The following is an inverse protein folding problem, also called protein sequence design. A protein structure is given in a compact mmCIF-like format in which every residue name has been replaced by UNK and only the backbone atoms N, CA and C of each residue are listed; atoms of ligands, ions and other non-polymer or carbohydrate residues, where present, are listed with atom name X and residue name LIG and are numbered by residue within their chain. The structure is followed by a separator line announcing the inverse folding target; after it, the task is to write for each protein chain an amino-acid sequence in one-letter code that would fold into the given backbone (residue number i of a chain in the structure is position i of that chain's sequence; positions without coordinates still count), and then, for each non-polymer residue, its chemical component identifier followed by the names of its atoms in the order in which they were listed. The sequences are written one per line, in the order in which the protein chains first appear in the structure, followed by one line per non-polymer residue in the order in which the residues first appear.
data_IF_819856123691
#
_entry.id   IF_819856123691
#
_cell.length_a   1.000
_cell.length_b   1.000
_cell.length_c   1.000
_cell.angle_alpha   90.00
_cell.angle_beta   90.00
_cell.angle_gamma   90.00
#
_symmetry.space_group_name_H-M   'P 1'
#
loop_
_entity.id
_entity.type
_entity.pdbx_description
1 polymer ?
#
# COMPACT_ATOMS: atom_id res chain seq x y z
N UNK A 1 6.33 -19.75 -19.09
CA UNK A 1 5.36 -18.29 -18.95
C UNK A 1 5.23 -17.36 -19.43
N UNK A 2 5.26 -16.71 -20.12
CA UNK A 2 5.33 -15.46 -20.39
C UNK A 2 4.25 -14.68 -20.05
N UNK A 3 4.43 -13.92 -18.47
CA UNK A 3 3.58 -13.32 -18.50
C UNK A 3 3.07 -11.68 -19.40
N UNK A 4 2.47 -11.74 -20.28
CA UNK A 4 2.25 -10.59 -21.23
C UNK A 4 1.65 -9.28 -20.22
N UNK A 5 2.30 -8.25 -21.05
CA UNK A 5 2.02 -6.69 -20.26
C UNK A 5 0.98 -6.62 -19.63
N UNK A 6 -0.13 -7.07 -20.06
CA UNK A 6 -1.53 -7.10 -19.28
C UNK A 6 -2.18 -7.43 -18.22
N UNK A 7 -0.84 -8.55 -18.23
CA UNK A 7 -1.36 -9.36 -16.44
C UNK A 7 -0.69 -8.73 -15.30
N UNK A 8 0.80 -8.21 -16.24
CA UNK A 8 0.98 -7.32 -14.85
C UNK A 8 0.83 -5.76 -14.70
N UNK A 9 0.17 -5.59 -15.83
CA UNK A 9 -0.57 -4.22 -15.31
C UNK A 9 -1.78 -4.19 -14.20
N UNK A 10 -2.55 -5.32 -14.38
CA UNK A 10 -3.33 -5.86 -13.67
C UNK A 10 -3.08 -5.83 -12.26
N UNK A 11 -1.91 -6.84 -12.24
CA UNK A 11 -1.55 -7.10 -10.72
C UNK A 11 -1.22 -5.79 -10.27
N UNK A 12 -0.17 -5.19 -10.84
CA UNK A 12 0.04 -3.81 -9.87
C UNK A 12 -0.82 -2.94 -9.79
N UNK A 13 -1.59 -2.67 -10.77
CA UNK A 13 -2.95 -2.21 -10.47
C UNK A 13 -4.02 -2.56 -9.18
N UNK A 14 -4.00 -3.35 -9.12
CA UNK A 14 -4.49 -4.47 -7.89
C UNK A 14 -3.95 -3.82 -6.65
N UNK A 15 -2.44 -3.34 -6.59
CA UNK A 15 -1.87 -3.65 -5.42
C UNK A 15 -1.49 -2.31 -4.98
N UNK A 16 -1.93 -1.64 -6.08
CA UNK A 16 -2.15 0.13 -5.52
C UNK A 16 -2.69 0.29 -4.84
N UNK A 17 -3.87 -0.10 -5.96
CA UNK A 17 -5.56 -0.18 -4.98
C UNK A 17 -5.37 -0.58 -3.30
N UNK A 18 -4.84 -1.64 -3.21
CA UNK A 18 -4.76 -1.88 -2.04
C UNK A 18 -4.09 -0.65 -0.85
N UNK A 19 -2.51 -0.37 -1.85
CA UNK A 19 -2.23 0.70 -0.82
C UNK A 19 -3.13 1.85 -0.62
N UNK A 20 -3.89 2.67 -1.65
CA UNK A 20 -4.33 3.28 -1.93
C UNK A 20 -5.56 3.30 -0.88
N UNK A 21 -6.83 2.44 -0.40
CA UNK A 21 -7.59 1.96 0.32
C UNK A 21 -7.16 2.18 1.59
N UNK A 22 -5.66 1.40 1.72
CA UNK A 22 -5.26 1.79 3.29
C UNK A 22 -5.10 3.31 3.90
N UNK A 23 -4.43 4.21 2.71
CA UNK A 23 -4.12 5.42 2.82
C UNK A 23 -5.67 6.36 2.70
N UNK A 24 -6.50 5.68 2.75
CA UNK A 24 -8.20 6.12 2.84
C UNK A 24 -8.53 6.03 3.98
N UNK A 25 -8.53 4.90 4.47
CA UNK A 25 -9.05 4.28 5.85
C UNK A 25 -7.99 4.58 7.21
N UNK A 26 -7.10 5.04 6.50
CA UNK A 26 -5.66 5.44 7.74
C UNK A 26 -6.44 7.41 8.07
N UNK A 27 -6.85 7.86 6.71
CA UNK A 27 -7.25 9.09 6.89
C UNK A 27 -8.48 8.97 7.68
N UNK A 28 -9.43 9.00 7.70
CA UNK A 28 -10.37 8.31 7.61
C UNK A 28 -10.48 8.51 9.05
N UNK A 29 -9.98 7.57 9.49
CA UNK A 29 -9.83 7.26 10.81
C UNK A 29 -8.70 8.03 11.98
N UNK A 30 -8.00 8.79 11.63
CA UNK A 30 -7.34 9.39 11.97
C UNK A 30 -8.09 10.74 12.43
N UNK A 31 -8.37 11.36 11.48
CA UNK A 31 -9.46 12.22 11.14
C UNK A 31 -10.64 11.90 12.11
N UNK A 32 -11.44 10.82 12.08
CA UNK A 32 -12.40 10.62 13.41
C UNK A 32 -12.11 10.75 14.89
N UNK A 33 -10.61 10.33 15.07
CA UNK A 33 -10.15 9.89 16.09
C UNK A 33 -9.99 11.96 17.01
N UNK A 34 -9.22 12.56 15.72
CA UNK A 34 -8.45 14.11 15.91
C UNK A 34 -10.09 15.20 16.39
N UNK A 35 -11.29 14.48 15.53
CA UNK A 35 -11.91 15.11 16.30
C UNK A 35 -12.68 14.58 17.35
N UNK A 36 -12.65 13.93 17.73
CA UNK A 36 -13.05 13.20 19.16
C UNK A 36 -11.50 13.45 20.14
N UNK A 37 -10.82 14.32 19.95
CA UNK A 37 -9.63 14.95 21.17
C UNK A 37 -8.91 14.13 21.09
N UNK A 38 -8.61 12.48 20.56
CA UNK A 38 -7.91 11.23 21.23
C UNK A 38 -8.53 11.16 22.84
N UNK A 39 -9.29 11.52 23.50
CA UNK A 39 -10.00 11.28 24.55
C UNK A 39 -9.97 9.42 25.10
N UNK A 40 -9.64 9.28 26.90
CA UNK A 40 -9.22 8.16 26.96
C UNK A 40 -10.88 7.27 26.70
N UNK A 41 -11.77 8.14 26.90
CA UNK A 41 -13.50 7.26 26.53
C UNK A 41 -13.19 7.06 25.79
N UNK A 42 -12.87 8.20 24.58
CA UNK A 42 -12.93 7.17 23.08
C UNK A 42 -11.96 6.39 22.70
N UNK A 43 -10.85 5.99 23.39
CA UNK A 43 -9.95 5.07 22.85
C UNK A 43 -10.07 4.12 23.55
N UNK A 44 -10.64 3.87 25.14
CA UNK A 44 -11.05 3.10 25.44
C UNK A 44 -12.08 2.19 25.56
N UNK A 45 -12.22 0.62 25.08
CA UNK A 45 -13.75 -0.26 24.81
C UNK A 45 -13.95 -0.86 26.35
N UNK A 46 -15.60 -0.58 26.78
CA UNK A 46 -15.47 -0.93 27.82
C UNK A 46 -15.66 -2.75 27.59
N UNK A 47 -14.73 -3.30 28.26
CA UNK A 47 -14.71 -4.85 28.60
C UNK A 47 -15.81 -5.53 28.45
N UNK A 48 -16.88 -5.27 29.08
CA UNK A 48 -18.01 -6.00 29.23
C UNK A 48 -19.30 -6.12 27.91
N UNK A 49 -18.46 -5.04 27.30
CA UNK A 49 -19.59 -5.18 25.72
C UNK A 49 -19.11 -5.56 25.16
N UNK A 50 -19.85 -6.23 23.85
CA UNK A 50 -19.04 -6.50 22.53
C UNK A 50 -18.15 -6.38 21.96
N UNK A 51 -16.90 -6.27 21.84
CA UNK A 51 -16.68 -5.81 21.15
C UNK A 51 -16.42 -5.50 19.83
N UNK A 52 -16.71 -4.55 19.20
CA UNK A 52 -16.57 -4.31 17.57
C UNK A 52 -15.42 -3.25 17.01
N UNK A 53 -15.06 -3.61 16.22
CA UNK A 53 -13.98 -3.16 15.70
C UNK A 53 -14.31 -1.53 15.88
N UNK A 54 -13.49 -0.70 16.64
CA UNK A 54 -13.95 0.96 16.42
C UNK A 54 -12.47 1.40 15.39
N UNK A 55 -12.41 2.84 15.68
CA UNK A 55 -11.80 3.50 14.78
C UNK A 55 -10.36 3.72 15.30
N UNK A 56 -10.29 3.22 16.55
CA UNK A 56 -8.65 2.87 16.59
C UNK A 56 -7.93 1.58 16.59
N UNK A 57 -9.24 0.20 16.44
CA UNK A 57 -8.67 -0.84 16.19
C UNK A 57 -8.65 -1.07 14.47
N UNK A 58 -9.66 0.07 14.03
CA UNK A 58 -9.69 -0.04 12.17
C UNK A 58 -8.37 0.23 11.88
N UNK A 59 -7.84 1.89 12.56
CA UNK A 59 -6.29 2.65 12.40
C UNK A 59 -5.36 1.12 12.35
N UNK A 60 -5.65 0.69 13.84
CA UNK A 60 -4.37 -0.14 14.09
C UNK A 60 -3.43 -1.17 13.10
N UNK A 61 -5.13 -1.94 12.69
CA UNK A 61 -5.35 -2.86 11.76
C UNK A 61 -4.41 -2.46 10.46
N UNK A 62 -4.92 -1.30 10.20
CA UNK A 62 -4.68 -1.24 8.48
C UNK A 62 -3.07 -0.32 9.05
N UNK A 63 -2.86 0.26 9.53
CA UNK A 63 -1.18 0.48 9.86
C UNK A 63 -0.29 -0.30 10.06
N UNK A 64 -0.71 -1.72 10.80
CA UNK A 64 0.43 -2.61 10.90
C UNK A 64 -0.15 -3.24 9.80
N UNK A 65 -0.56 -3.24 8.76
CA UNK A 65 -0.78 -3.80 7.13
C UNK A 65 -0.05 -3.56 6.08
N UNK A 66 -0.33 -1.93 6.19
CA UNK A 66 0.91 -1.12 5.39
C UNK A 66 2.38 -0.97 4.83
N UNK A 67 2.99 -1.71 6.06
CA UNK A 67 4.41 -1.98 5.47
C UNK A 67 4.77 -3.24 4.40
N UNK A 68 3.80 -4.46 4.74
CA UNK A 68 3.62 -5.49 3.99
C UNK A 68 3.23 -5.11 2.74
N UNK A 69 2.13 -4.79 2.45
CA UNK A 69 1.31 -4.38 1.35
C UNK A 69 2.30 -3.05 0.76
N UNK A 70 2.95 -2.57 0.85
CA UNK A 70 3.83 -1.09 -0.22
C UNK A 70 5.57 -2.89 -0.20
N UNK A 71 6.07 -3.39 0.43
CA UNK A 71 6.72 -4.46 0.06
C UNK A 71 6.49 -5.18 -1.03
N UNK A 72 5.19 -5.76 -0.74
CA UNK A 72 4.25 -6.52 -2.33
C UNK A 72 4.50 -5.34 -3.12
N UNK A 73 3.92 -4.52 -3.38
CA UNK A 73 3.63 -3.58 -4.57
C UNK A 73 5.38 -3.29 -4.97
N UNK A 74 6.73 -3.04 -3.89
CA UNK A 74 7.93 -2.73 -4.93
C UNK A 74 8.63 -4.36 -4.91
N UNK A 75 8.33 -5.20 -4.61
CA UNK A 75 8.69 -6.28 -4.45
C UNK A 75 8.18 -6.57 -6.61
N UNK A 76 6.90 -6.73 -6.93
CA UNK A 76 6.72 -6.76 -7.94
C UNK A 76 7.10 -5.78 -8.92
N UNK A 77 7.31 -4.52 -8.56
CA UNK A 77 8.06 -3.24 -9.43
C UNK A 77 9.44 -4.11 -9.60
N UNK A 78 10.00 -4.19 -8.68
CA UNK A 78 11.75 -4.61 -9.00
C UNK A 78 11.59 -6.07 -9.86
N UNK A 79 11.28 -6.86 -9.73
CA UNK A 79 11.26 -8.52 -10.24
C UNK A 79 10.70 -7.86 -11.73
N UNK A 80 9.91 -7.23 -12.18
CA UNK A 80 9.67 -6.33 -13.43
C UNK A 80 10.45 -5.61 -13.87
N UNK A 81 11.40 -4.39 -13.57
CA UNK A 81 11.51 -3.08 -13.40
C UNK A 81 12.50 -3.51 -15.00
N UNK A 82 12.44 -4.13 -15.18
CA UNK A 82 13.50 -4.41 -16.97
C UNK A 82 12.18 -4.52 -18.01
N UNK A 83 11.00 -4.58 -17.96
CA UNK A 83 9.86 -4.81 -18.91
C UNK A 83 8.99 -3.23 -18.77
N UNK A 84 9.06 -2.66 -17.32
CA UNK A 84 8.74 -1.56 -16.75
C UNK A 84 9.01 0.00 -16.81
N UNK A 85 10.66 -0.52 -17.10
CA UNK A 85 11.71 0.22 -17.22
C UNK A 85 12.63 0.12 -18.04
N UNK A 86 12.86 1.16 -19.81
CA UNK A 86 13.65 0.43 -20.63
C UNK A 86 15.64 1.31 -20.35
N UNK A 87 15.78 0.20 -20.39
CA UNK A 87 17.73 0.36 -19.92
C UNK A 87 17.91 1.71 -21.08
N UNK A 88 18.71 2.57 -20.48
CA UNK A 88 19.36 3.46 -21.14
C UNK A 88 20.19 3.11 -22.54
N UNK A 89 19.87 3.05 -23.41
CA UNK A 89 20.48 2.34 -24.67
C UNK A 89 22.27 2.45 -24.32
N UNK A 90 23.09 1.76 -23.68
CA UNK A 90 24.42 2.22 -24.10
C UNK A 90 24.40 2.23 -25.72
N UNK A 91 24.75 3.41 -25.90
CA UNK A 91 25.38 3.90 -27.38
C UNK A 91 25.95 3.14 -27.72
N UNK A 92 26.23 2.29 -29.03
CA UNK A 92 27.09 1.51 -29.66
C UNK A 92 28.08 2.63 -30.17
N UNK A 93 29.63 2.61 -29.07
CA UNK A 93 30.54 3.21 -29.57
C UNK A 93 30.72 3.00 -31.48
N UNK A 94 30.57 4.34 -31.19
CA UNK A 94 30.97 4.64 -33.32
C UNK A 94 32.48 3.92 -33.32
N UNK A 95 32.22 2.64 -34.09
CA UNK A 95 33.60 2.12 -34.53
C UNK A 95 33.47 3.17 -35.59
N UNK A 96 34.66 3.82 -35.42
CA UNK A 96 35.59 4.70 -36.05
C UNK A 96 36.39 4.23 -37.32
N UNK A 97 36.82 3.79 -38.37
CA UNK A 97 37.43 2.99 -39.25
C UNK A 97 38.83 3.80 -38.91
#
# INVERSE_FOLDING_TARGET
RHLTDTNLQTRLYKQLLTVEDCAVILQQTTSALNMAGWTLHTLCQDPDEVQTPDQLDRFVMVARTVPDDIKRLVSIIYANSKLLFKSPQKDPESVED
#
